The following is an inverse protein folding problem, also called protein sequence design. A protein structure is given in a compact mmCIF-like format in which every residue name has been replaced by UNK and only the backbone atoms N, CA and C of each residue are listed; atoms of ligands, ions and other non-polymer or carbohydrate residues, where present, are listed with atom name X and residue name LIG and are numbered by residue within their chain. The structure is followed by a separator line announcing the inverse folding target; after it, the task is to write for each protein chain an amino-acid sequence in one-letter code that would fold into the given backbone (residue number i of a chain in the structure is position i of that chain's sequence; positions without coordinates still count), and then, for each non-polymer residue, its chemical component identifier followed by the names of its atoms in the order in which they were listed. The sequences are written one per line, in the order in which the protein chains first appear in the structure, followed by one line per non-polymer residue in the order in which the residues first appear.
data_IF_603372223876
#
_entry.id   IF_603372223876
#
_cell.length_a   1.000
_cell.length_b   1.000
_cell.length_c   1.000
_cell.angle_alpha   90.00
_cell.angle_beta   90.00
_cell.angle_gamma   90.00
#
_symmetry.space_group_name_H-M   'P 1'
#
loop_
_entity.id
_entity.type
_entity.pdbx_description
1 polymer ?
#
# COMPACT_ATOMS: atom_id res chain seq x y z
N UNK A 1 -7.02 11.48 13.65
CA UNK A 1 -7.91 10.86 15.04
C UNK A 1 -8.56 9.82 14.10
N UNK A 2 -7.99 8.57 14.62
CA UNK A 2 -8.57 6.95 13.67
C UNK A 2 -10.05 7.30 14.48
N UNK A 3 -11.05 7.41 14.23
CA UNK A 3 -12.85 6.97 14.59
C UNK A 3 -12.72 5.65 14.55
N UNK A 4 -11.81 4.82 14.16
CA UNK A 4 -12.25 3.25 14.28
C UNK A 4 -11.55 2.79 14.96
N UNK A 5 -10.49 2.98 15.25
CA UNK A 5 -9.46 2.40 16.29
C UNK A 5 -9.55 2.87 17.53
N UNK A 6 -10.32 4.28 18.18
CA UNK A 6 -10.86 4.67 19.36
C UNK A 6 -12.54 4.79 19.40
N UNK A 7 -12.78 3.49 18.82
CA UNK A 7 -14.54 3.49 18.43
C UNK A 7 -15.27 4.64 18.89
N UNK A 8 -14.98 5.69 18.10
CA UNK A 8 -15.39 7.21 18.63
C UNK A 8 -15.75 7.83 17.38
N UNK A 9 -16.95 8.23 17.39
CA UNK A 9 -17.94 8.62 16.37
C UNK A 9 -16.86 9.65 15.81
N UNK A 10 -16.69 9.75 14.38
CA UNK A 10 -16.07 10.75 13.23
C UNK A 10 -16.39 12.03 14.11
N UNK A 11 -17.90 12.37 14.68
CA UNK A 11 -18.51 13.51 14.63
C UNK A 11 -17.62 14.59 15.67
N UNK A 12 -17.57 13.60 16.71
CA UNK A 12 -17.13 13.60 18.42
C UNK A 12 -15.60 13.74 18.31
N UNK A 13 -14.46 13.49 17.33
CA UNK A 13 -13.02 12.92 17.05
C UNK A 13 -12.13 14.43 17.72
N UNK A 14 -13.31 15.43 17.96
CA UNK A 14 -12.17 16.58 17.89
C UNK A 14 -12.51 17.40 19.45
N UNK A 15 -13.90 16.65 19.83
CA UNK A 15 -14.75 16.87 21.56
C UNK A 15 -13.48 16.38 22.24
N UNK A 16 -13.83 14.67 21.89
CA UNK A 16 -13.17 13.57 22.77
C UNK A 16 -11.75 13.15 22.71
N UNK A 17 -11.13 14.32 22.04
CA UNK A 17 -9.52 14.16 21.53
C UNK A 17 -8.67 13.48 22.82
N UNK A 18 -8.35 13.92 23.72
CA UNK A 18 -7.79 13.11 25.62
C UNK A 18 -8.45 12.23 25.71
N UNK A 19 -9.85 11.52 25.43
CA UNK A 19 -10.14 10.15 25.49
C UNK A 19 -9.83 8.72 24.16
N UNK A 20 -9.74 9.69 23.18
CA UNK A 20 -8.87 9.03 21.67
C UNK A 20 -8.07 9.08 22.12
N UNK A 21 -6.72 9.87 22.49
CA UNK A 21 -5.04 9.63 22.84
C UNK A 21 -4.90 8.52 23.85
N UNK A 22 -6.39 8.48 25.00
CA UNK A 22 -5.65 7.61 25.96
C UNK A 22 -6.13 6.47 25.46
N UNK A 23 -6.91 6.11 24.38
CA UNK A 23 -7.43 4.72 24.05
C UNK A 23 -6.56 4.11 22.90
N UNK A 24 -5.73 5.28 22.24
CA UNK A 24 -4.73 5.04 21.14
C UNK A 24 -3.59 4.32 21.92
N UNK A 25 -3.19 5.27 23.42
CA UNK A 25 -2.11 4.67 24.21
C UNK A 25 -2.26 3.09 24.88
N UNK A 26 -3.60 2.74 25.37
CA UNK A 26 -3.84 1.55 25.65
C UNK A 26 -3.83 0.54 24.74
N UNK A 27 -4.31 0.77 23.59
CA UNK A 27 -3.82 -0.13 22.24
C UNK A 27 -2.49 -0.39 22.14
N UNK A 28 -1.77 0.73 21.82
CA UNK A 28 -0.35 0.77 21.88
C UNK A 28 0.44 -0.40 22.52
N UNK A 29 -0.04 -0.26 23.77
CA UNK A 29 0.60 -0.85 25.34
C UNK A 29 -0.35 -2.33 25.07
N UNK A 30 -0.89 -2.76 24.44
CA UNK A 30 -1.50 -3.84 24.43
C UNK A 30 -0.54 -4.53 22.46
N UNK A 31 -0.11 -5.66 23.39
CA UNK A 31 0.51 -6.17 21.83
C UNK A 31 -0.81 -6.28 21.20
N UNK A 32 -0.86 -5.65 20.04
CA UNK A 32 -1.86 -5.52 18.67
C UNK A 32 -1.81 -4.80 17.12
N UNK A 33 -0.88 -3.82 17.73
CA UNK A 33 -1.13 -2.54 16.88
C UNK A 33 -0.22 -2.60 15.83
N UNK A 34 -0.44 -3.29 14.32
CA UNK A 34 0.40 -3.42 13.32
C UNK A 34 1.01 -1.95 12.72
N UNK A 35 2.34 -2.50 12.08
CA UNK A 35 3.19 -1.08 12.16
C UNK A 35 2.90 -0.63 10.58
N UNK A 36 2.61 0.27 9.92
CA UNK A 36 2.33 1.31 8.92
C UNK A 36 3.46 1.62 8.20
N UNK A 37 3.88 1.58 7.29
CA UNK A 37 4.67 2.63 6.62
C UNK A 37 4.79 2.67 5.36
N UNK A 38 4.45 3.92 4.60
CA UNK A 38 3.76 4.95 3.53
C UNK A 38 5.08 5.76 2.99
N UNK A 39 5.51 5.23 1.62
CA UNK A 39 6.56 5.40 0.96
C UNK A 39 5.93 6.07 -0.40
N UNK A 40 5.74 7.27 -0.77
CA UNK A 40 5.64 8.52 -1.68
C UNK A 40 6.36 8.17 -3.07
N UNK A 41 6.48 8.20 -4.08
CA UNK A 41 6.68 8.44 -5.01
C UNK A 41 6.25 9.30 -6.14
N UNK A 42 6.54 9.45 -7.29
CA UNK A 42 5.88 10.26 -8.13
C UNK A 42 5.65 9.47 -9.58
N UNK A 43 4.78 10.07 -9.62
CA UNK A 43 3.93 8.71 -10.83
C UNK A 43 5.11 8.23 -12.19
N UNK A 44 5.31 7.48 -12.53
CA UNK A 44 6.07 6.45 -13.43
C UNK A 44 7.43 6.69 -13.10
N UNK A 45 7.67 6.79 -11.90
CA UNK A 45 9.29 6.71 -11.22
C UNK A 45 9.81 5.63 -10.40
N UNK A 46 8.21 4.50 -10.20
CA UNK A 46 8.56 3.27 -9.56
C UNK A 46 8.35 2.16 -10.28
N UNK A 47 9.05 1.01 -10.53
CA UNK A 47 8.78 -0.26 -11.13
C UNK A 47 8.63 -1.41 -10.12
N UNK A 48 7.99 -2.28 -10.47
CA UNK A 48 7.80 -3.77 -9.44
C UNK A 48 9.51 -4.32 -8.73
N UNK A 49 10.71 -4.42 -10.20
CA UNK A 49 12.11 -4.29 -9.67
C UNK A 49 12.45 -3.62 -8.61
N UNK A 50 12.12 -2.22 -8.76
CA UNK A 50 12.46 -1.24 -7.48
C UNK A 50 11.32 -1.26 -6.13
N UNK A 51 10.18 -1.77 -5.99
CA UNK A 51 9.63 -2.48 -5.06
C UNK A 51 10.20 -3.73 -4.20
N UNK A 52 10.51 -4.54 -5.37
CA UNK A 52 11.06 -5.44 -4.95
C UNK A 52 12.99 -5.44 -4.24
N UNK A 53 13.27 -3.98 -4.62
CA UNK A 53 14.74 -4.05 -3.52
C UNK A 53 14.45 -3.14 -2.58
N UNK A 54 13.25 -2.60 -2.56
CA UNK A 54 12.83 -1.60 -1.61
C UNK A 54 12.26 -3.27 -0.13
N UNK A 55 11.81 -3.77 -0.86
CA UNK A 55 11.40 -4.85 0.36
C UNK A 55 12.52 -5.65 0.84
N UNK A 56 13.02 -6.12 -0.26
CA UNK A 56 14.77 -6.87 0.33
C UNK A 56 15.35 -5.72 1.66
N UNK A 57 15.72 -4.13 1.35
CA UNK A 57 16.68 -3.40 2.03
C UNK A 57 15.11 -2.84 3.16
N UNK A 58 14.49 -3.27 3.26
CA UNK A 58 12.65 -3.23 4.40
C UNK A 58 13.36 -4.54 5.48
N UNK A 59 13.75 -5.80 4.83
CA UNK A 59 13.35 -7.01 5.33
C UNK A 59 14.98 -7.28 6.05
N UNK A 60 16.22 -7.17 5.44
CA UNK A 60 17.67 -6.49 5.70
C UNK A 60 17.59 -5.85 7.20
N UNK A 61 16.67 -4.65 7.18
CA UNK A 61 16.78 -4.12 8.82
C UNK A 61 15.90 -4.46 9.35
N UNK A 62 14.94 -5.96 9.32
CA UNK A 62 14.51 -6.50 10.35
C UNK A 62 12.82 -6.18 10.23
N UNK A 63 12.69 -5.30 8.85
CA UNK A 63 11.48 -4.47 8.30
C UNK A 63 11.05 -5.82 7.78
N UNK A 64 9.45 -6.87 8.40
CA UNK A 64 9.27 -7.56 7.07
C UNK A 64 7.36 -7.46 7.20
N UNK A 65 6.98 -7.00 6.38
CA UNK A 65 5.56 -6.52 5.85
C UNK A 65 5.03 -7.90 5.65
N UNK A 66 3.82 -7.60 6.24
CA UNK A 66 2.72 -9.09 6.27
C UNK A 66 2.26 -8.73 4.70
N UNK A 67 1.95 -7.25 4.51
CA UNK A 67 1.15 -7.11 2.94
C UNK A 67 1.90 -5.88 2.78
N UNK A 68 1.36 -5.38 1.08
CA UNK A 68 2.07 -4.49 0.42
C UNK A 68 0.71 -3.75 -0.73
N UNK A 69 0.05 -2.66 -0.10
CA UNK A 69 -0.42 -1.79 -0.80
C UNK A 69 0.59 -1.18 -2.01
N UNK A 70 0.12 -1.32 -2.93
CA UNK A 70 0.71 -0.05 -4.01
C UNK A 70 -0.86 0.68 -4.56
N UNK A 71 -1.04 2.02 -4.82
CA UNK A 71 -2.07 2.89 -5.17
C UNK A 71 -1.36 3.93 -6.11
N UNK A 72 -1.61 3.60 -7.39
CA UNK A 72 -2.04 1.97 -8.05
C UNK A 72 -1.39 1.81 -9.16
N UNK A 73 -1.35 0.54 -9.50
CA UNK A 73 -0.24 -0.22 -10.30
C UNK A 73 -0.27 0.40 -11.66
N UNK A 74 -1.06 1.00 -12.22
CA UNK A 74 -1.37 1.49 -13.66
C UNK A 74 -0.42 2.47 -13.94
N UNK A 75 0.15 3.17 -12.93
CA UNK A 75 1.11 4.32 -12.62
C UNK A 75 2.02 4.15 -12.32
N UNK A 76 2.55 2.64 -12.15
CA UNK A 76 4.13 2.01 -12.07
C UNK A 76 4.49 2.04 -13.41
N UNK A 77 6.23 2.10 -13.69
CA UNK A 77 6.53 2.01 -14.94
C UNK A 77 7.46 0.55 -14.89
N UNK A 78 7.07 -0.29 -15.65
CA UNK A 78 7.38 -1.66 -16.16
C UNK A 78 8.72 -1.93 -15.77
N UNK A 79 9.23 -3.35 -15.11
CA UNK A 79 10.32 -3.19 -15.05
C UNK A 79 11.49 -3.14 -16.31
N UNK A 80 11.01 -3.41 -17.36
CA UNK A 80 11.18 -3.84 -18.89
C UNK A 80 10.45 -2.87 -19.72
N UNK A 81 10.84 -1.89 -21.02
CA UNK A 81 10.41 -1.32 -21.84
C UNK A 81 10.23 -2.23 -23.00
N UNK A 82 8.87 -2.57 -22.88
CA UNK A 82 8.48 -3.78 -24.01
C UNK A 82 7.85 -3.11 -25.20
N UNK A 83 7.90 -1.74 -25.40
CA UNK A 83 7.36 -0.74 -26.79
C UNK A 83 6.01 -1.07 -26.77
N UNK A 84 6.00 -1.74 -25.81
CA UNK A 84 3.92 -1.42 -25.98
C UNK A 84 3.15 -1.31 -24.92
N UNK A 85 2.19 -0.01 -24.69
CA UNK A 85 1.58 0.20 -23.62
C UNK A 85 0.86 -0.96 -22.75
N UNK A 86 0.22 -1.93 -23.37
CA UNK A 86 -0.50 -2.86 -22.78
C UNK A 86 0.01 -4.01 -22.63
N UNK A 87 1.71 -4.33 -23.18
CA UNK A 87 2.54 -5.23 -22.70
C UNK A 87 2.87 -4.70 -21.62
N UNK A 88 3.68 -3.69 -21.25
CA UNK A 88 4.17 -2.55 -19.99
C UNK A 88 2.99 -2.84 -18.94
N UNK A 89 1.88 -2.79 -19.33
CA UNK A 89 0.90 -2.83 -18.13
C UNK A 89 0.93 -4.44 -17.71
N UNK A 90 0.74 -5.33 -18.76
CA UNK A 90 0.65 -6.54 -18.33
C UNK A 90 1.84 -7.23 -17.38
N UNK A 91 2.83 -6.39 -17.89
CA UNK A 91 4.25 -7.09 -16.98
C UNK A 91 4.55 -6.43 -15.76
N UNK A 92 3.75 -5.30 -15.43
CA UNK A 92 3.36 -5.15 -14.16
C UNK A 92 2.73 -5.64 -13.31
N UNK A 93 1.68 -6.30 -13.90
CA UNK A 93 0.80 -6.89 -12.87
C UNK A 93 1.11 -8.21 -12.60
N UNK A 94 1.87 -8.61 -13.81
CA UNK A 94 2.36 -10.08 -13.40
C UNK A 94 3.57 -10.19 -12.78
N UNK A 95 4.83 -9.09 -13.04
CA UNK A 95 5.70 -9.01 -11.57
C UNK A 95 5.61 -8.50 -10.81
N UNK A 96 4.08 -7.86 -10.13
CA UNK A 96 3.52 -7.35 -8.90
C UNK A 96 3.25 -8.65 -8.52
N UNK A 97 2.40 -9.91 -9.37
CA UNK A 97 2.29 -10.82 -8.53
C UNK A 97 3.47 -11.58 -7.94
N UNK A 98 4.25 -11.65 -8.80
CA UNK A 98 5.34 -12.73 -8.77
C UNK A 98 6.32 -12.36 -7.27
N UNK A 99 6.09 -10.60 -7.13
CA UNK A 99 6.83 -10.29 -6.56
C UNK A 99 6.66 -10.37 -4.82
N UNK A 100 4.95 -10.52 -4.69
CA UNK A 100 4.20 -10.93 -3.32
C UNK A 100 4.49 -12.40 -3.54
N UNK A 101 4.39 -13.40 -4.12
CA UNK A 101 4.47 -14.39 -4.09
C UNK A 101 6.03 -14.78 -3.40
N UNK A 102 7.34 -14.17 -4.18
CA UNK A 102 8.20 -13.99 -3.73
C UNK A 102 8.62 -13.59 -2.42
N UNK A 103 8.36 -12.71 -1.79
CA UNK A 103 8.32 -12.12 -0.28
C UNK A 103 7.11 -12.52 0.58
N UNK A 104 6.44 -13.91 -0.12
CA UNK A 104 5.44 -14.32 1.32
C UNK A 104 4.16 -12.97 1.55
N UNK A 105 4.01 -12.10 0.96
CA UNK A 105 3.28 -11.19 1.60
C UNK A 105 1.74 -10.90 0.45
N UNK A 106 0.83 -10.55 1.37
CA UNK A 106 -0.46 -10.28 0.63
C UNK A 106 -0.41 -8.71 0.05
N UNK A 107 -0.50 -9.02 -1.33
CA UNK A 107 -0.75 -8.00 -2.46
C UNK A 107 -2.16 -7.36 -2.50
N UNK A 108 -2.26 -6.28 -2.85
CA UNK A 108 -3.03 -5.44 -3.17
C UNK A 108 -2.88 -4.14 -3.98
N UNK A 109 -3.19 -3.65 -5.13
CA UNK A 109 -3.75 -2.28 -5.69
C UNK A 109 -4.71 -2.16 -6.11
N UNK A 110 -4.65 -0.90 -6.73
CA UNK A 110 -6.13 -0.47 -7.74
C UNK A 110 -5.77 -0.64 -8.80
N UNK A 111 -6.58 -0.46 -9.67
CA UNK A 111 -6.39 -0.34 -10.90
C UNK A 111 -7.83 0.62 -11.97
N UNK A 112 -7.05 1.59 -12.27
CA UNK A 112 -8.21 2.37 -12.69
C UNK A 112 -9.11 2.22 -14.20
N UNK A 113 -10.18 1.56 -14.52
CA UNK A 113 -11.01 1.39 -14.76
C UNK A 113 -11.27 2.79 -16.41
N UNK A 114 -11.03 2.80 -17.49
CA UNK A 114 -11.10 3.54 -18.79
C UNK A 114 -12.58 4.11 -18.46
N UNK A 115 -12.52 5.48 -18.21
CA UNK A 115 -13.78 6.36 -18.36
C UNK A 115 -15.14 5.80 -18.88
N UNK A 116 -14.72 5.19 -20.05
CA UNK A 116 -15.75 4.91 -21.00
C UNK A 116 -16.51 3.83 -20.96
N UNK A 117 -16.39 3.10 -19.73
CA UNK A 117 -17.20 2.16 -19.02
C UNK A 117 -18.56 2.73 -18.42
N UNK A 118 -18.34 4.16 -17.98
CA UNK A 118 -19.79 4.66 -17.45
C UNK A 118 -20.83 5.33 -18.45
N UNK A 119 -20.66 4.86 -19.69
CA UNK A 119 -21.64 6.05 -20.54
C UNK A 119 -22.38 5.19 -21.49
N UNK A 120 -23.40 3.71 -20.58
CA UNK A 120 -24.73 3.54 -20.76
C UNK A 120 -25.76 4.13 -20.75
#
# INVERSE_FOLDING_TARGET
FDARLSETEMSRLVERRDDVHRKLAELGATKGVGSLWIVERPSGSMSPADLDRMLGSMKANGMVPDMVVVDYADLMRASYDLRDDRANIRSIYTDLRALYDKHNVAGITASQTNREGGAS
#
